data_IF_710507787038
#
_entry.id   IF_710507787038
#
_cell.length_a   1.000
_cell.length_b   1.000
_cell.length_c   1.000
_cell.angle_alpha   90.00
_cell.angle_beta   90.00
_cell.angle_gamma   90.00
#
_symmetry.space_group_name_H-M   'P 1'
#
loop_
_entity.id
_entity.type
_entity.pdbx_description
1 polymer ?
#
# COMPACT_ATOMS: atom_id res chain seq x y z
N UNK A 1 33.57 83.17 -11.67
CA UNK A 1 32.80 82.18 -11.07
C UNK A 1 33.09 81.11 -10.21
N UNK A 2 32.53 80.51 -9.25
CA UNK A 2 32.93 79.33 -8.20
C UNK A 2 34.04 78.23 -8.49
N UNK A 3 34.47 77.91 -7.33
CA UNK A 3 34.30 77.47 -6.36
C UNK A 3 34.20 75.81 -6.75
N UNK A 4 35.16 74.95 -6.38
CA UNK A 4 34.92 73.74 -5.82
C UNK A 4 35.65 72.58 -6.09
N UNK A 5 36.02 71.54 -4.98
CA UNK A 5 36.03 70.45 -4.73
C UNK A 5 37.04 69.87 -4.35
N UNK A 6 37.64 69.51 -2.77
CA UNK A 6 37.55 68.75 -1.89
C UNK A 6 37.04 67.40 -2.57
N UNK A 7 37.61 66.76 -2.03
CA UNK A 7 38.89 65.73 -0.89
C UNK A 7 38.91 64.53 -1.00
N UNK A 8 40.54 63.74 -0.79
CA UNK A 8 40.64 62.16 -0.13
C UNK A 8 39.75 61.06 -0.62
N UNK A 9 40.71 60.12 -0.88
CA UNK A 9 40.19 58.67 -0.28
C UNK A 9 41.19 58.45 -0.24
N UNK A 10 41.47 58.01 1.44
CA UNK A 10 42.13 57.19 1.95
C UNK A 10 42.30 55.41 1.97
N UNK A 11 43.68 55.20 1.80
CA UNK A 11 43.92 53.75 1.73
C UNK A 11 43.67 53.18 3.31
N UNK A 12 43.12 52.18 3.80
CA UNK A 12 43.32 51.64 5.01
C UNK A 12 42.68 50.16 4.96
N UNK A 13 44.34 49.52 4.99
CA UNK A 13 43.66 48.60 5.47
C UNK A 13 43.67 47.20 5.42
N UNK A 14 44.37 46.13 4.71
CA UNK A 14 44.59 44.73 4.70
C UNK A 14 44.70 43.92 5.82
N UNK A 15 43.17 43.25 6.45
CA UNK A 15 43.19 41.74 6.84
C UNK A 15 43.05 40.71 6.06
N UNK A 16 43.70 39.79 6.64
CA UNK A 16 43.71 38.57 6.39
C UNK A 16 42.27 38.04 6.69
N UNK A 17 41.86 37.19 5.78
CA UNK A 17 40.37 36.87 6.56
C UNK A 17 40.75 35.19 6.92
N UNK A 18 41.33 35.10 8.12
CA UNK A 18 41.70 33.77 8.52
C UNK A 18 40.47 33.42 8.34
N UNK A 19 39.55 32.33 7.57
CA UNK A 19 38.73 31.29 7.35
C UNK A 19 38.99 30.65 8.43
N UNK A 20 38.45 30.33 9.51
CA UNK A 20 38.38 28.87 10.20
C UNK A 20 37.16 28.42 9.70
N UNK A 21 37.75 27.38 9.00
CA UNK A 21 37.39 26.02 8.38
C UNK A 21 37.00 25.34 9.87
N UNK A 22 36.19 25.09 10.76
CA UNK A 22 35.28 24.46 11.42
C UNK A 22 34.69 23.11 10.72
N UNK A 23 35.44 22.27 10.92
CA UNK A 23 34.83 20.81 10.44
C UNK A 23 33.77 20.77 11.64
N UNK A 24 32.40 20.56 11.01
CA UNK A 24 31.35 20.62 11.53
C UNK A 24 31.43 19.32 11.93
N UNK A 25 31.47 18.60 13.21
CA UNK A 25 31.55 17.34 13.89
C UNK A 25 30.38 17.26 13.82
N UNK A 26 29.83 16.18 13.10
CA UNK A 26 28.40 15.69 12.19
C UNK A 26 27.94 15.15 13.90
N UNK A 27 26.92 15.75 14.74
CA UNK A 27 26.63 15.98 15.54
C UNK A 27 25.42 14.88 15.50
N UNK A 28 25.46 13.84 16.00
CA UNK A 28 24.81 12.68 15.90
C UNK A 28 23.68 13.18 16.00
N UNK A 29 22.80 13.86 16.04
CA UNK A 29 21.54 14.59 16.65
C UNK A 29 20.60 13.80 15.59
N UNK A 30 19.67 12.43 16.52
CA UNK A 30 18.82 11.50 15.66
C UNK A 30 17.88 12.15 14.71
N UNK A 31 17.61 11.79 13.79
CA UNK A 31 16.25 12.66 12.51
C UNK A 31 16.49 11.55 11.70
N UNK A 32 17.21 10.81 11.10
CA UNK A 32 16.68 9.86 10.41
C UNK A 32 17.86 8.88 10.22
N UNK A 33 17.91 7.56 11.36
CA UNK A 33 19.06 6.84 10.79
C UNK A 33 18.43 5.40 10.29
N UNK A 34 18.82 4.66 9.76
CA UNK A 34 18.56 3.00 9.45
C UNK A 34 17.06 4.06 8.81
N UNK A 35 17.25 3.67 7.47
CA UNK A 35 16.17 3.96 6.25
C UNK A 35 14.98 2.58 6.16
N UNK A 36 14.55 2.22 6.97
CA UNK A 36 13.80 0.62 7.31
C UNK A 36 12.94 1.25 8.48
N UNK A 37 11.54 0.95 7.80
CA UNK A 37 10.51 -0.01 9.09
C UNK A 37 10.56 -1.42 8.98
N UNK A 38 10.36 -2.09 10.20
CA UNK A 38 10.46 -3.36 10.35
C UNK A 38 11.66 -3.90 9.61
N UNK A 39 11.36 -4.58 8.69
CA UNK A 39 12.63 -5.26 8.25
C UNK A 39 12.71 -4.82 6.11
N UNK A 40 11.95 -3.91 6.58
CA UNK A 40 11.84 -3.48 4.53
C UNK A 40 12.62 -1.96 4.44
N UNK A 41 13.40 -2.32 3.87
CA UNK A 41 14.38 -1.12 3.77
C UNK A 41 13.80 0.00 2.84
N UNK A 42 13.47 1.63 3.24
CA UNK A 42 13.04 2.59 2.37
C UNK A 42 13.74 3.46 1.45
N UNK A 43 13.83 3.60 0.28
CA UNK A 43 14.41 5.01 -0.43
C UNK A 43 13.31 5.00 -1.36
N UNK A 44 13.72 6.09 -1.76
CA UNK A 44 13.22 7.44 -3.41
C UNK A 44 12.99 6.18 -3.68
N UNK A 45 11.33 6.79 -4.36
CA UNK A 45 10.73 7.32 -4.33
C UNK A 45 10.03 7.69 -2.98
N UNK A 46 9.92 6.42 -2.17
CA UNK A 46 9.00 6.68 -0.91
C UNK A 46 9.73 7.52 -0.07
N UNK A 47 9.09 7.82 0.65
CA UNK A 47 9.69 8.94 1.73
C UNK A 47 8.29 8.64 3.02
N UNK A 48 8.70 9.13 4.42
CA UNK A 48 7.96 9.76 5.75
C UNK A 48 7.92 10.55 5.78
N UNK A 49 6.53 11.52 6.57
CA UNK A 49 6.55 12.45 7.43
C UNK A 49 6.50 11.55 8.57
N UNK A 50 7.94 12.10 9.89
CA UNK A 50 7.91 12.38 10.83
C UNK A 50 7.09 13.42 11.55
N UNK A 51 5.65 12.49 12.32
CA UNK A 51 4.55 13.41 13.04
C UNK A 51 4.82 13.63 14.35
N UNK A 52 5.94 13.32 15.04
CA UNK A 52 6.89 13.82 15.90
C UNK A 52 7.32 15.03 16.21
N UNK A 53 8.68 14.77 14.90
CA UNK A 53 9.69 15.70 14.85
C UNK A 53 9.49 17.25 13.26
N UNK A 54 8.17 16.56 12.90
CA UNK A 54 7.68 17.74 11.54
C UNK A 54 9.09 17.17 10.55
N UNK A 55 9.87 16.38 10.71
CA UNK A 55 10.94 15.92 9.65
C UNK A 55 10.25 15.39 8.79
N UNK A 56 10.20 15.34 7.37
CA UNK A 56 10.52 14.73 6.23
C UNK A 56 11.83 13.66 6.17
N UNK A 57 11.35 12.24 6.12
CA UNK A 57 12.78 11.18 5.95
C UNK A 57 12.52 10.90 4.55
N UNK A 58 13.60 11.22 3.37
CA UNK A 58 13.55 10.48 2.40
C UNK A 58 13.63 12.40 1.62
N UNK A 59 12.81 11.97 0.40
CA UNK A 59 13.21 13.05 -0.96
C UNK A 59 11.44 12.96 -0.88
N UNK A 60 11.00 13.68 -0.14
CA UNK A 60 9.71 14.28 -0.89
C UNK A 60 8.83 14.17 -2.12
N UNK A 61 8.17 13.31 -2.61
CA UNK A 61 7.80 13.09 -3.71
C UNK A 61 6.38 13.52 -3.58
N UNK A 62 5.65 12.28 -4.48
CA UNK A 62 4.63 12.60 -5.08
C UNK A 62 3.80 12.11 -3.56
N UNK A 63 2.56 12.21 -3.01
CA UNK A 63 1.98 12.07 -2.06
C UNK A 63 1.10 10.21 -1.83
N UNK A 64 1.44 10.06 -3.06
CA UNK A 64 1.28 8.49 -3.69
C UNK A 64 2.48 7.62 -3.04
N UNK A 65 3.81 8.29 -2.97
CA UNK A 65 4.58 7.96 -2.35
C UNK A 65 5.11 7.89 -0.71
N UNK A 66 4.25 8.68 -0.03
CA UNK A 66 4.55 9.00 0.89
C UNK A 66 3.99 7.88 2.12
N UNK A 67 4.98 7.21 3.10
CA UNK A 67 4.71 5.98 3.92
C UNK A 67 4.31 6.32 5.41
N UNK A 68 3.38 5.91 6.23
CA UNK A 68 3.86 5.83 7.99
C UNK A 68 4.59 4.53 8.21
N UNK A 69 5.28 4.64 9.44
CA UNK A 69 5.80 3.45 9.89
C UNK A 69 5.04 3.36 10.96
N UNK A 70 4.15 2.61 10.96
CA UNK A 70 3.15 2.70 12.64
C UNK A 70 3.78 1.63 13.64
N UNK A 71 4.38 1.98 14.84
CA UNK A 71 4.77 0.54 15.24
C UNK A 71 6.28 0.01 15.28
N UNK A 72 6.85 0.18 13.95
CA UNK A 72 8.42 0.32 13.43
C UNK A 72 8.14 -1.19 13.52
N UNK A 73 7.02 -1.92 13.25
CA UNK A 73 6.71 -3.37 12.54
C UNK A 73 6.54 -2.98 10.76
N UNK A 74 5.94 -2.47 9.52
CA UNK A 74 6.15 -2.15 8.58
C UNK A 74 5.80 -1.13 8.13
N UNK A 75 6.26 -0.99 6.99
CA UNK A 75 5.85 0.05 6.18
C UNK A 75 4.11 0.07 5.62
N UNK A 76 3.25 1.36 5.66
CA UNK A 76 2.31 1.71 5.86
C UNK A 76 1.98 2.55 4.36
N UNK A 77 1.32 2.07 3.56
CA UNK A 77 0.92 2.73 1.98
C UNK A 77 -0.39 3.01 2.42
N UNK A 78 -0.93 4.59 2.75
CA UNK A 78 -2.08 4.69 2.81
C UNK A 78 -2.99 4.54 1.52
N UNK A 79 -4.69 4.45 1.66
CA UNK A 79 -5.23 4.13 0.76
C UNK A 79 -5.53 5.68 0.12
N UNK A 80 -5.76 5.42 -1.35
CA UNK A 80 -6.22 6.61 -1.74
C UNK A 80 -7.87 7.29 -1.49
N UNK A 81 -8.95 5.90 -1.28
CA UNK A 81 -9.92 6.19 -0.52
C UNK A 81 -9.85 6.80 0.60
N UNK A 82 -10.87 8.06 1.11
CA UNK A 82 -10.71 8.31 2.43
C UNK A 82 -11.15 7.39 3.17
N UNK A 83 -10.27 7.18 4.83
CA UNK A 83 -11.28 6.82 5.72
C UNK A 83 -10.93 4.88 5.66
N UNK A 84 -10.51 4.14 4.45
CA UNK A 84 -10.03 2.92 4.16
C UNK A 84 -8.68 2.55 4.69
N UNK A 85 -8.52 1.69 5.40
CA UNK A 85 -7.30 0.90 5.36
C UNK A 85 -6.26 0.93 4.40
N UNK A 86 -4.74 1.39 4.76
CA UNK A 86 -4.02 1.15 3.91
C UNK A 86 -3.85 -0.49 3.34
N UNK A 87 -2.70 -0.08 2.55
CA UNK A 87 -1.56 -1.50 2.82
C UNK A 87 -0.71 -1.62 3.62
N UNK A 88 -0.51 -2.85 3.97
CA UNK A 88 1.22 -2.99 4.99
C UNK A 88 2.59 -3.49 3.57
N UNK A 89 3.18 -3.28 3.51
CA UNK A 89 4.41 -3.16 2.50
C UNK A 89 5.08 -4.50 3.33
N UNK A 90 5.38 -5.36 2.65
CA UNK A 90 5.92 -6.80 2.95
C UNK A 90 7.49 -6.24 2.58
N UNK A 91 7.21 -6.17 0.84
CA UNK A 91 8.76 -6.31 0.06
C UNK A 91 8.67 -5.11 -0.35
N UNK A 92 9.81 -4.82 -1.40
CA UNK A 92 10.56 -3.64 -1.95
C UNK A 92 11.41 -4.18 -2.92
N UNK A 93 10.94 -4.44 -4.55
CA UNK A 93 12.34 -4.18 -5.15
C UNK A 93 12.06 -3.01 -6.02
N UNK A 94 13.49 -2.43 -5.92
CA UNK A 94 13.92 -1.03 -6.24
C UNK A 94 14.04 -1.00 -7.82
N UNK A 95 15.13 -2.09 -8.22
CA UNK A 95 15.64 -2.70 -9.16
C UNK A 95 14.27 -3.28 -10.13
N UNK A 96 13.40 -3.99 -9.77
CA UNK A 96 11.93 -4.08 -10.74
C UNK A 96 10.36 -3.07 -10.55
N UNK A 97 10.87 -2.28 -9.93
CA UNK A 97 10.44 -1.20 -9.20
C UNK A 97 8.88 -1.26 -9.14
N UNK A 98 9.15 -2.51 -8.30
CA UNK A 98 7.88 -3.32 -7.80
C UNK A 98 7.82 -3.06 -6.48
N UNK A 99 6.81 -3.28 -5.78
CA UNK A 99 6.59 -3.95 -4.23
C UNK A 99 5.41 -4.94 -3.79
N UNK A 100 5.09 -5.84 -3.00
CA UNK A 100 4.20 -6.93 -2.62
C UNK A 100 3.55 -5.88 -1.11
N UNK A 101 2.31 -6.36 -1.15
CA UNK A 101 1.52 -5.40 -0.03
C UNK A 101 0.51 -6.49 0.34
N UNK A 102 -0.04 -6.21 1.29
CA UNK A 102 -0.86 -6.91 1.85
C UNK A 102 -2.21 -5.59 2.39
N UNK A 103 -3.67 -6.24 1.55
CA UNK A 103 -4.28 -5.31 1.53
C UNK A 103 -5.05 -5.35 3.48
N UNK A 104 -4.65 -4.44 4.26
CA UNK A 104 -5.42 -4.48 5.78
C UNK A 104 -6.61 -4.46 5.61
N UNK A 105 -7.42 -3.64 4.75
CA UNK A 105 -8.93 -3.77 4.82
C UNK A 105 -9.44 -5.70 4.69
N UNK A 106 -8.66 -6.14 3.77
CA UNK A 106 -9.49 -7.84 3.64
C UNK A 106 -9.14 -8.59 4.66
N UNK A 107 -7.62 -8.30 5.03
CA UNK A 107 -7.52 -9.21 6.66
C UNK A 107 -8.38 -8.57 7.81
N UNK A 108 -9.26 -7.61 7.32
CA UNK A 108 -10.48 -7.38 8.63
C UNK A 108 -11.60 -8.14 8.49
N UNK A 109 -11.76 -8.77 7.63
CA UNK A 109 -12.29 -9.93 7.20
C UNK A 109 -12.36 -11.39 7.75
N UNK A 110 -11.30 -11.78 8.44
CA UNK A 110 -11.30 -12.74 9.39
C UNK A 110 -11.24 -12.33 10.71
N UNK A 111 -10.86 -11.44 11.29
CA UNK A 111 -11.15 -10.53 12.46
C UNK A 111 -12.83 -10.69 12.63
N UNK A 112 -12.55 -11.49 14.32
CA UNK A 112 -14.13 -11.59 15.03
C UNK A 112 -14.97 -9.89 15.20
N UNK A 113 -16.06 -10.31 14.49
CA UNK A 113 -17.56 -9.22 13.81
C UNK A 113 -17.07 -8.14 14.93
N UNK A 114 -16.54 -6.68 14.45
CA UNK A 114 -16.83 -5.93 14.93
C UNK A 114 -18.67 -5.43 13.74
N UNK A 115 -19.42 -5.01 14.54
CA UNK A 115 -20.93 -4.68 14.13
C UNK A 115 -21.14 -4.33 12.95
N UNK A 116 -19.80 -3.30 12.45
CA UNK A 116 -19.76 -3.00 10.91
C UNK A 116 -18.58 -3.87 9.88
N UNK A 117 -19.44 -4.56 9.34
CA UNK A 117 -18.65 -4.42 7.98
C UNK A 117 -18.48 -2.95 7.49
N UNK A 118 -17.04 -2.89 7.40
CA UNK A 118 -16.54 -1.45 6.62
C UNK A 118 -17.08 -1.64 4.92
N UNK A 119 -17.49 -0.56 4.45
CA UNK A 119 -17.20 -1.47 2.64
C UNK A 119 -16.12 -1.45 2.10
N UNK A 120 -16.30 -2.58 1.90
CA UNK A 120 -15.26 -3.16 1.02
C UNK A 120 -14.93 -2.92 -0.27
N UNK A 121 -14.05 -2.09 -0.16
CA UNK A 121 -14.36 -1.42 -1.92
C UNK A 121 -12.90 -2.65 -2.64
N UNK A 122 -13.18 -2.72 -3.57
CA UNK A 122 -11.92 -3.61 -4.70
C UNK A 122 -10.71 -2.43 -4.42
N UNK A 123 -9.71 -3.38 -3.90
CA UNK A 123 -8.73 -3.00 -3.56
C UNK A 123 -7.63 -2.19 -4.86
N UNK A 124 -8.07 -2.32 -6.09
CA UNK A 124 -7.67 -1.40 -7.37
C UNK A 124 -8.15 0.21 -6.90
N UNK A 125 -9.39 0.02 -6.18
CA UNK A 125 -10.08 1.41 -6.32
C UNK A 125 -8.96 2.32 -4.83
N UNK A 126 -8.52 1.60 -3.82
CA UNK A 126 -7.41 2.17 -3.14
C UNK A 126 -6.51 2.35 -3.40
N UNK A 127 -5.92 2.47 -4.65
CA UNK A 127 -4.42 2.54 -5.06
C UNK A 127 -4.23 4.21 -5.09
N UNK A 128 -3.06 4.69 -4.76
CA UNK A 128 -2.73 5.36 -5.69
C UNK A 128 -2.31 5.57 -7.03
N UNK A 129 -2.56 6.64 -7.52
CA UNK A 129 -2.68 7.35 -9.06
C UNK A 129 -1.19 6.60 -9.89
N UNK A 130 -0.08 6.78 -9.18
CA UNK A 130 1.03 6.21 -9.24
C UNK A 130 1.34 4.95 -9.27
N UNK A 131 0.87 4.07 -8.40
CA UNK A 131 0.74 2.16 -8.38
C UNK A 131 -0.06 1.98 -9.64
N UNK A 132 0.04 0.98 -9.91
CA UNK A 132 -0.68 -0.16 -10.59
C UNK A 132 -0.27 -1.74 -10.28
N UNK A 133 -1.42 -2.81 -10.68
CA UNK A 133 -1.24 -3.98 -9.73
C UNK A 133 -0.65 -4.86 -11.23
N UNK A 134 0.31 -5.47 -10.91
CA UNK A 134 0.86 -6.21 -11.59
C UNK A 134 0.18 -7.17 -12.53
N UNK A 135 0.28 -7.39 -13.45
CA UNK A 135 -0.89 -8.33 -14.19
C UNK A 135 -0.74 -10.20 -13.90
N UNK A 136 0.56 -10.03 -13.32
CA UNK A 136 1.17 -11.63 -12.82
C UNK A 136 0.26 -12.18 -11.86
N UNK A 137 -0.63 -10.88 -11.07
CA UNK A 137 -1.38 -11.05 -9.76
C UNK A 137 -3.09 -11.92 -10.40
N UNK A 138 -3.48 -12.60 -9.63
CA UNK A 138 -4.65 -13.44 -9.76
C UNK A 138 -5.48 -12.51 -8.76
N UNK A 139 -6.54 -12.74 -9.35
CA UNK A 139 -7.73 -12.07 -8.69
C UNK A 139 -8.50 -13.74 -8.15
N UNK A 140 -8.70 -13.10 -6.61
CA UNK A 140 -9.54 -13.45 -5.57
C UNK A 140 -11.14 -12.71 -5.64
N UNK A 141 -12.25 -13.39 -5.77
CA UNK A 141 -13.19 -12.65 -5.95
C UNK A 141 -14.15 -13.36 -4.46
N UNK A 142 -14.76 -12.33 -4.08
CA UNK A 142 -15.87 -12.47 -2.82
C UNK A 142 -16.58 -12.54 -3.07
N UNK A 143 -17.98 -13.15 -2.81
CA UNK A 143 -19.45 -13.35 -3.33
C UNK A 143 -19.61 -13.10 -1.91
N UNK A 144 -20.80 -12.47 -1.33
CA UNK A 144 -21.67 -12.41 -0.44
C UNK A 144 -23.51 -12.49 -1.26
N UNK A 145 -23.86 -13.98 -1.17
CA UNK A 145 -25.26 -13.97 -1.93
C UNK A 145 -26.40 -13.85 -1.43
N UNK A 146 -27.74 -13.88 -1.40
CA UNK A 146 -28.59 -14.39 -1.26
C UNK A 146 -28.98 -15.82 -0.74
N UNK A 147 -30.01 -16.09 0.16
CA UNK A 147 -30.39 -17.60 0.56
C UNK A 147 -30.64 -18.30 -0.94
N UNK A 148 -31.32 -17.60 -2.04
CA UNK A 148 -31.91 -18.66 -3.24
C UNK A 148 -30.95 -18.62 -4.19
N UNK A 149 -29.90 -18.18 -4.30
CA UNK A 149 -28.91 -17.76 -5.04
C UNK A 149 -27.81 -18.49 -4.45
N UNK A 150 -27.37 -18.90 -3.33
CA UNK A 150 -27.00 -19.80 -2.48
C UNK A 150 -27.43 -20.97 -2.84
N UNK A 151 -28.86 -21.35 -2.28
CA UNK A 151 -28.80 -22.73 -3.02
C UNK A 151 -28.97 -23.00 -4.11
N UNK A 152 -29.05 -22.01 -5.15
CA UNK A 152 -28.75 -22.41 -6.82
C UNK A 152 -27.47 -22.78 -7.18
N UNK A 153 -26.25 -22.08 -6.43
CA UNK A 153 -25.08 -22.60 -6.31
C UNK A 153 -24.65 -23.98 -6.25
N UNK A 154 -25.12 -23.84 -5.27
CA UNK A 154 -24.86 -25.54 -4.56
C UNK A 154 -25.70 -26.58 -5.34
N UNK A 155 -26.76 -26.33 -6.01
CA UNK A 155 -27.53 -26.99 -7.43
C UNK A 155 -26.93 -27.09 -8.38
N UNK A 156 -25.96 -26.21 -9.13
CA UNK A 156 -25.34 -26.21 -9.64
C UNK A 156 -23.87 -26.99 -9.56
N UNK A 157 -23.15 -27.33 -8.06
CA UNK A 157 -21.92 -28.00 -8.50
C UNK A 157 -20.77 -27.30 -8.35
N UNK A 158 -21.39 -25.86 -8.70
CA UNK A 158 -19.72 -25.05 -9.11
C UNK A 158 -18.68 -24.88 -8.73
N UNK A 159 -17.67 -26.17 -9.13
CA UNK A 159 -16.41 -26.49 -8.55
C UNK A 159 -15.14 -25.82 -8.03
N UNK A 160 -15.63 -24.46 -8.99
CA UNK A 160 -14.81 -23.15 -9.11
C UNK A 160 -15.39 -22.24 -7.65
N UNK A 161 -16.22 -22.14 -6.81
CA UNK A 161 -16.57 -21.70 -6.14
C UNK A 161 -16.48 -22.65 -4.52
N UNK A 162 -15.48 -22.22 -3.23
CA UNK A 162 -15.64 -22.38 -2.02
C UNK A 162 -16.49 -21.80 -0.88
N UNK A 163 -17.09 -22.54 -0.23
CA UNK A 163 -17.88 -21.89 0.72
C UNK A 163 -16.28 -20.73 1.73
N UNK A 164 -17.26 -19.93 1.94
CA UNK A 164 -16.39 -18.51 2.71
C UNK A 164 -16.37 -19.39 4.48
N UNK A 165 -15.87 -20.26 5.13
CA UNK A 165 -15.88 -20.44 6.43
C UNK A 165 -15.63 -19.22 7.50
N UNK A 166 -14.78 -18.30 7.33
CA UNK A 166 -13.98 -17.59 8.05
C UNK A 166 -14.28 -15.91 7.76
N UNK A 167 -15.22 -15.83 7.07
CA UNK A 167 -15.32 -14.93 6.88
C UNK A 167 -16.42 -14.07 8.61
N UNK A 168 -15.82 -13.40 9.18
CA UNK A 168 -16.10 -12.84 10.47
C UNK A 168 -17.77 -11.45 10.50
N UNK A 169 -17.28 -10.91 9.18
CA UNK A 169 -17.97 -9.86 8.93
C UNK A 169 -19.48 -10.15 8.42
N UNK A 170 -19.55 -10.97 7.23
CA UNK A 170 -20.60 -11.33 6.48
C UNK A 170 -21.55 -12.55 7.15
N UNK A 171 -22.91 -12.88 6.56
CA UNK A 171 -23.36 -14.26 7.12
C UNK A 171 -22.49 -15.32 6.25
N UNK A 172 -21.25 -15.92 6.75
CA UNK A 172 -20.47 -17.18 5.80
C UNK A 172 -21.18 -18.15 5.30
N UNK A 173 -22.35 -18.60 5.73
CA UNK A 173 -23.59 -19.71 5.04
C UNK A 173 -23.77 -19.14 3.74
N UNK A 174 -24.04 -18.29 3.53
CA UNK A 174 -24.13 -17.26 2.58
C UNK A 174 -23.29 -16.76 1.33
N UNK A 175 -21.82 -17.20 2.10
CA UNK A 175 -20.16 -16.11 1.39
C UNK A 175 -19.43 -17.38 0.41
N UNK A 176 -19.17 -17.03 -0.57
CA UNK A 176 -18.76 -17.64 -1.49
C UNK A 176 -16.81 -17.57 -1.61
N UNK A 177 -16.06 -17.86 -2.12
CA UNK A 177 -14.77 -17.72 -2.67
C UNK A 177 -14.51 -18.09 -4.32
N UNK A 178 -13.79 -17.36 -5.14
CA UNK A 178 -13.36 -17.89 -6.74
C UNK A 178 -11.90 -17.49 -6.91
N UNK A 179 -11.05 -18.01 -6.73
CA UNK A 179 -9.58 -17.97 -6.76
C UNK A 179 -8.74 -18.59 -8.29
N UNK A 180 -8.28 -17.94 -8.47
CA UNK A 180 -7.02 -18.26 -9.92
C UNK A 180 -7.51 -17.48 -11.15
N UNK A 181 -8.12 -16.97 -10.68
CA UNK A 181 -8.68 -15.85 -11.93
C UNK A 181 -7.15 -14.89 -12.51
N UNK A 182 -7.24 -14.76 -14.09
CA UNK A 182 -6.04 -13.84 -14.07
C UNK A 182 -6.38 -12.10 -13.67
N UNK A 183 -5.80 -11.56 -13.52
CA UNK A 183 -5.65 -9.88 -13.19
C UNK A 183 -6.39 -9.15 -14.56
N UNK A 184 -7.35 -9.23 -14.12
CA UNK A 184 -7.84 -8.10 -15.00
C UNK A 184 -7.89 -6.35 -15.12
N UNK A 185 -6.41 -5.87 -15.59
CA UNK A 185 -6.40 -4.46 -15.52
C UNK A 185 -7.59 -3.43 -15.95
N UNK A 186 -8.49 -3.76 -17.08
CA UNK A 186 -9.30 -2.95 -17.71
C UNK A 186 -10.72 -3.37 -16.70
N UNK A 187 -10.82 -4.27 -15.81
CA UNK A 187 -11.89 -4.10 -15.21
C UNK A 187 -13.26 -4.42 -15.40
N UNK A 188 -13.05 -5.56 -16.07
CA UNK A 188 -14.10 -5.71 -17.17
C UNK A 188 -14.72 -7.15 -16.20
N UNK A 189 -15.25 -7.08 -15.08
CA UNK A 189 -15.18 -8.31 -14.11
C UNK A 189 -16.94 -8.72 -14.19
N UNK A 190 -17.43 -8.04 -15.39
CA UNK A 190 -19.25 -8.58 -15.50
C UNK A 190 -19.06 -10.18 -15.80
N UNK A 191 -18.09 -10.55 -16.87
CA UNK A 191 -17.93 -12.39 -16.69
C UNK A 191 -18.07 -12.80 -15.02
N UNK A 192 -17.61 -12.62 -14.46
CA UNK A 192 -17.58 -12.73 -12.71
C UNK A 192 -18.98 -12.50 -11.93
N UNK A 193 -19.64 -11.82 -12.96
CA UNK A 193 -20.74 -11.53 -12.16
C UNK A 193 -22.13 -12.75 -11.54
N UNK A 194 -21.97 -13.05 -10.48
CA UNK A 194 -23.44 -14.18 -9.71
C UNK A 194 -24.63 -13.27 -9.82
N UNK A 195 -25.87 -13.80 -10.20
CA UNK A 195 -26.99 -13.37 -10.22
C UNK A 195 -27.34 -13.97 -8.53
N UNK A 196 -28.06 -12.63 -7.92
CA UNK A 196 -27.81 -12.51 -6.79
C UNK A 196 -26.69 -12.23 -5.81
N UNK A 197 -25.70 -12.58 -5.77
CA UNK A 197 -24.99 -11.65 -5.55
C UNK A 197 -24.02 -10.38 -5.19
N UNK A 198 -23.29 -10.19 -4.17
CA UNK A 198 -22.60 -8.86 -4.17
C UNK A 198 -21.25 -9.11 -4.26
N UNK A 199 -20.15 -8.93 -5.30
CA UNK A 199 -18.96 -9.02 -5.45
C UNK A 199 -17.91 -8.53 -5.41
N UNK A 200 -16.86 -8.75 -4.71
CA UNK A 200 -16.05 -8.11 -4.23
C UNK A 200 -14.37 -8.61 -4.82
N UNK A 201 -13.39 -7.53 -5.26
CA UNK A 201 -12.43 -7.99 -5.95
C UNK A 201 -11.02 -7.99 -5.59
N UNK A 202 -10.59 -9.03 -5.61
CA UNK A 202 -8.88 -8.64 -4.55
C UNK A 202 -7.69 -9.26 -5.29
N UNK A 203 -6.50 -8.51 -5.96
CA UNK A 203 -5.69 -9.15 -6.37
C UNK A 203 -4.72 -9.71 -5.31
N UNK A 204 -4.40 -10.78 -5.86
CA UNK A 204 -3.56 -11.68 -4.60
C UNK A 204 -2.32 -11.96 -6.01
N UNK A 205 -1.12 -12.07 -5.12
CA UNK A 205 -0.16 -13.03 -5.86
C UNK A 205 -0.43 -14.00 -5.98
N UNK A 206 0.21 -14.19 -7.38
CA UNK A 206 0.14 -15.42 -8.24
C UNK A 206 1.09 -16.49 -7.59
N UNK A 207 0.41 -17.48 -7.61
CA UNK A 207 1.52 -18.97 -7.28
C UNK A 207 2.37 -19.30 -8.70
N UNK A 208 3.69 -19.51 -8.17
CA UNK A 208 4.91 -19.27 -9.61
C UNK A 208 4.51 -20.56 -10.42
N UNK A 209 4.82 -20.39 -11.61
CA UNK A 209 4.44 -21.01 -12.71
C UNK A 209 4.86 -22.61 -12.30
N UNK A 210 3.76 -23.80 -12.36
CA UNK A 210 4.00 -25.12 -12.00
C UNK A 210 3.49 -25.59 -10.20
N UNK A 211 3.01 -24.33 -9.66
CA UNK A 211 1.92 -24.48 -8.38
C UNK A 211 0.50 -24.79 -8.70
N UNK A 212 0.54 -26.03 -8.66
CA UNK A 212 -1.36 -26.52 -8.65
C UNK A 212 -2.44 -25.83 -7.81
N UNK A 213 -2.98 -24.54 -7.66
CA UNK A 213 -4.27 -24.11 -7.12
C UNK A 213 -4.73 -25.51 -6.72
N UNK A 214 -4.79 -26.09 -5.45
CA UNK A 214 -5.74 -26.89 -5.28
C UNK A 214 -7.01 -25.84 -4.63
N UNK A 215 -7.74 -25.15 -5.33
CA UNK A 215 -9.35 -24.96 -5.03
C UNK A 215 -8.42 -23.48 -4.81
N UNK A 216 -10.34 -23.07 -4.40
CA UNK A 216 -9.95 -21.70 -3.87
C UNK A 216 -10.41 -21.90 -2.34
N UNK A 217 -9.35 -23.00 -1.89
CA UNK A 217 -9.26 -23.67 -0.22
C UNK A 217 -8.18 -22.96 0.34
N UNK A 218 -7.07 -21.94 0.04
CA UNK A 218 -6.58 -21.41 0.91
C UNK A 218 -6.13 -20.21 0.65
N UNK A 219 -7.54 -19.52 0.47
CA UNK A 219 -7.78 -18.00 0.07
C UNK A 219 -7.71 -17.27 1.17
N UNK A 220 -7.31 -17.70 2.53
CA UNK A 220 -6.71 -16.84 3.54
C UNK A 220 -5.36 -16.20 3.52
N UNK A 221 -4.43 -17.49 3.02
CA UNK A 221 -3.13 -17.68 2.76
C UNK A 221 -2.39 -16.82 1.47
N UNK A 222 -3.55 -16.89 0.63
CA UNK A 222 -3.12 -15.72 -0.26
C UNK A 222 -3.62 -14.54 -0.58
N UNK A 223 -4.44 -14.34 0.30
CA UNK A 223 -4.62 -12.78 1.22
C UNK A 223 -3.63 -12.25 2.21
N UNK A 224 -3.49 -13.15 3.27
CA UNK A 224 -1.98 -12.61 4.38
C UNK A 224 -0.28 -12.67 3.33
N UNK A 225 -0.06 -13.51 2.13
CA UNK A 225 0.83 -13.44 1.15
C UNK A 225 0.79 -11.60 0.45
N UNK A 226 -0.07 -11.19 0.33
CA UNK A 226 -0.67 -10.31 -0.75
C UNK A 226 -0.58 -10.37 -1.74
#
# INVERSE_FOLDING_TARGET
>A
AMHGRFLIFVWAWCLPLMLVVTAAEEQQVGGCSAKSCGSVSISAPFWFADWQTGRLCGSPGLPDFELTCYNGSHPLLPSSVPYSTGFAITNISYGERSLCVVDLGKLELFQDASDRCLPLWNTSVKLGRQLRIDPINLNLIFYNCTEEATAAAAARRDRWLVHATTMGCVNASNAFVRAGVPYDPAGDYAGYALEGCDAIILPVLGMSPGETSTGATDYEQLIKDG
#
